data_IF_933113388107
#
_entry.id   IF_933113388107
#
_cell.length_a   1.000
_cell.length_b   1.000
_cell.length_c   1.000
_cell.angle_alpha   90.00
_cell.angle_beta   90.00
_cell.angle_gamma   90.00
#
_symmetry.space_group_name_H-M   'P 1'
#
loop_
_entity.id
_entity.type
_entity.pdbx_description
1 polymer ?
#
# COMPACT_ATOMS: atom_id res chain seq x y z
N UNK A 1 -5.49 2.10 17.12
CA UNK A 1 -4.60 2.67 17.14
C UNK A 1 -4.10 2.28 15.31
N UNK A 2 -3.41 4.03 15.14
CA UNK A 2 -3.25 3.66 13.42
C UNK A 2 -2.23 2.37 13.05
N UNK A 3 -2.82 1.72 12.36
CA UNK A 3 -2.14 1.06 11.64
C UNK A 3 -1.27 0.81 10.35
N UNK A 4 -0.13 0.21 10.17
CA UNK A 4 0.75 0.64 9.04
C UNK A 4 0.66 -0.83 8.15
N UNK A 5 0.35 -1.02 6.74
CA UNK A 5 0.22 -1.91 6.07
C UNK A 5 1.92 -2.30 5.29
N UNK A 6 2.51 -2.71 5.48
CA UNK A 6 3.94 -2.45 4.02
C UNK A 6 3.42 -3.31 3.30
N UNK A 7 3.88 -3.53 1.75
CA UNK A 7 3.58 -4.57 0.82
C UNK A 7 4.39 -3.97 -0.05
N UNK A 8 5.26 -5.46 -0.50
CA UNK A 8 6.16 -5.52 -2.25
C UNK A 8 5.61 -6.80 -2.78
N UNK A 9 5.96 -6.30 -3.52
CA UNK A 9 5.51 -7.88 -4.86
C UNK A 9 6.38 -7.81 -6.28
N UNK A 10 6.95 -8.80 -6.86
CA UNK A 10 7.59 -9.05 -7.98
C UNK A 10 6.62 -8.32 -8.74
N UNK A 11 7.51 -7.40 -9.63
CA UNK A 11 6.43 -6.77 -10.83
C UNK A 11 7.33 -6.36 -12.00
N UNK A 12 6.67 -6.60 -13.64
CA UNK A 12 7.99 -6.12 -14.58
C UNK A 12 7.22 -4.92 -15.24
N UNK A 13 6.32 -4.19 -14.24
CA UNK A 13 5.94 -2.61 -15.08
C UNK A 13 4.72 -2.95 -15.45
N UNK A 14 4.47 -1.55 -15.86
CA UNK A 14 5.06 -0.41 -16.52
C UNK A 14 5.42 -0.02 -14.93
N UNK A 15 6.42 0.93 -15.42
CA UNK A 15 7.26 1.74 -14.11
C UNK A 15 6.84 3.49 -14.19
N UNK A 16 6.78 4.41 -13.25
CA UNK A 16 7.45 6.01 -13.55
C UNK A 16 5.53 6.43 -14.16
N UNK A 17 5.99 6.88 -15.21
CA UNK A 17 4.48 7.64 -15.87
C UNK A 17 3.32 6.46 -16.35
N UNK A 18 4.58 5.86 -17.17
CA UNK A 18 3.16 4.97 -17.32
C UNK A 18 2.79 4.18 -16.32
N UNK A 19 2.72 3.82 -15.32
CA UNK A 19 2.49 3.30 -13.71
C UNK A 19 1.38 4.05 -13.50
N UNK A 20 1.88 5.44 -13.45
CA UNK A 20 0.43 6.10 -13.14
C UNK A 20 -0.83 6.38 -14.33
N UNK A 21 -0.71 6.38 -15.54
CA UNK A 21 -1.43 6.57 -16.34
C UNK A 21 -2.31 4.71 -16.26
N UNK A 22 -1.64 3.75 -16.23
CA UNK A 22 -2.29 2.50 -16.07
C UNK A 22 -3.13 2.55 -14.71
N UNK A 23 -2.52 2.77 -13.54
CA UNK A 23 -2.69 2.86 -11.71
C UNK A 23 -3.72 4.07 -11.65
N UNK A 24 -3.76 5.13 -12.11
CA UNK A 24 -4.72 5.96 -11.57
C UNK A 24 -6.21 5.57 -11.09
N UNK A 25 -6.80 4.82 -11.70
CA UNK A 25 -8.23 4.70 -11.31
C UNK A 25 -8.07 3.73 -10.10
N UNK A 26 -7.11 2.88 -9.84
CA UNK A 26 -7.17 1.60 -8.69
C UNK A 26 -6.11 2.76 -7.53
N UNK A 27 -5.51 4.02 -7.65
CA UNK A 27 -5.33 4.90 -6.74
C UNK A 27 -6.60 5.54 -6.07
N UNK A 28 -7.33 6.24 -7.47
CA UNK A 28 -8.58 6.63 -6.47
C UNK A 28 -9.45 5.74 -5.74
N UNK A 29 -9.64 4.39 -6.12
CA UNK A 29 -10.34 3.83 -5.53
C UNK A 29 -10.20 3.20 -3.71
N UNK A 30 -8.73 3.47 -3.96
CA UNK A 30 -8.00 2.83 -2.53
C UNK A 30 -8.48 4.17 -1.44
N UNK A 31 -8.89 5.31 -1.93
CA UNK A 31 -8.96 6.65 -1.00
C UNK A 31 -10.71 6.13 -0.50
N UNK A 32 -11.30 5.02 -1.14
CA UNK A 32 -12.85 4.91 -0.84
C UNK A 32 -12.86 3.95 0.42
N UNK A 33 -11.41 3.44 0.67
CA UNK A 33 -11.23 2.31 1.51
C UNK A 33 -12.15 2.38 2.65
N UNK A 34 -12.65 1.61 3.67
CA UNK A 34 -12.88 2.01 4.89
C UNK A 34 -11.96 2.43 6.15
N UNK A 35 -11.39 3.06 6.64
CA UNK A 35 -10.08 3.21 7.48
C UNK A 35 -8.84 3.39 6.81
N UNK A 36 -9.00 4.10 5.54
CA UNK A 36 -7.81 4.59 4.97
C UNK A 36 -6.95 5.84 5.22
N UNK A 37 -5.68 6.25 4.92
CA UNK A 37 -5.72 7.63 5.73
C UNK A 37 -4.71 7.84 4.66
N UNK A 38 -3.77 7.04 3.86
CA UNK A 38 -3.09 7.81 2.67
C UNK A 38 -1.95 6.29 2.20
N UNK A 39 -1.28 6.63 1.28
CA UNK A 39 -0.53 5.55 0.78
C UNK A 39 0.56 5.89 0.30
N UNK A 40 1.72 5.69 0.25
CA UNK A 40 2.58 5.84 -0.59
C UNK A 40 3.03 4.50 -1.56
N UNK A 41 2.92 5.17 -2.79
CA UNK A 41 3.76 4.08 -3.84
C UNK A 41 5.07 3.84 -3.88
N UNK A 42 5.43 2.55 -4.13
CA UNK A 42 6.61 2.54 -3.96
C UNK A 42 7.05 1.07 -5.53
N UNK A 43 8.06 1.79 -5.77
CA UNK A 43 8.31 1.11 -7.67
C UNK A 43 10.07 0.55 -7.64
N UNK A 44 10.26 -0.41 -8.29
CA UNK A 44 11.99 -0.10 -8.61
C UNK A 44 11.86 -0.81 -9.90
N UNK A 45 12.28 -0.37 -10.77
CA UNK A 45 12.69 -0.80 -12.23
C UNK A 45 13.32 -1.97 -11.90
N UNK A 46 14.74 -1.57 -11.42
CA UNK A 46 15.80 -2.61 -11.39
C UNK A 46 15.39 -3.60 -10.72
N UNK A 47 14.64 -3.59 -9.91
CA UNK A 47 14.63 -4.80 -9.24
C UNK A 47 13.55 -5.82 -9.76
N UNK A 48 13.23 -5.33 -10.28
CA UNK A 48 11.68 -5.93 -10.93
C UNK A 48 10.37 -5.76 -9.69
N UNK A 49 10.83 -5.03 -8.82
CA UNK A 49 9.11 -4.95 -7.32
C UNK A 49 8.61 -3.67 -7.57
N UNK A 50 7.17 -3.73 -6.83
CA UNK A 50 6.69 -2.45 -6.53
C UNK A 50 5.23 -2.85 -5.70
N UNK A 51 5.06 -2.01 -5.03
CA UNK A 51 4.58 -2.03 -3.62
C UNK A 51 3.63 -0.84 -3.25
N UNK A 52 3.62 -0.66 -1.71
CA UNK A 52 3.16 0.33 -1.25
C UNK A 52 3.41 0.40 0.21
N UNK A 53 3.17 1.66 1.00
CA UNK A 53 3.36 1.87 2.55
C UNK A 53 1.99 2.67 2.68
N UNK A 54 1.25 1.57 3.35
CA UNK A 54 0.06 2.42 3.64
C UNK A 54 -0.56 2.85 5.32
N UNK A 55 -1.24 3.71 5.66
CA UNK A 55 -1.88 3.99 6.69
C UNK A 55 -3.36 3.61 6.83
N UNK A 56 -3.67 3.15 7.66
CA UNK A 56 -4.77 2.70 8.54
C UNK A 56 -5.49 3.17 9.88
N UNK A 57 -6.32 3.82 10.07
CA UNK A 57 -7.24 3.97 11.38
C UNK A 57 -7.31 2.39 12.61
N UNK A 58 -6.91 1.57 11.66
CA UNK A 58 -7.08 0.89 12.73
C UNK A 58 -6.78 -0.81 12.12
N UNK A 59 -6.22 -2.28 12.35
CA UNK A 59 -5.94 -2.75 12.32
C UNK A 59 -6.64 -3.83 11.44
N UNK A 60 -7.80 -4.24 11.66
CA UNK A 60 -9.51 -4.74 10.73
C UNK A 60 -9.19 -4.14 9.79
N UNK A 61 -9.41 -2.77 9.84
CA UNK A 61 -9.39 -1.98 8.05
C UNK A 61 -8.10 -2.11 7.09
N UNK A 62 -7.25 -2.30 7.62
CA UNK A 62 -5.83 -2.56 7.28
C UNK A 62 -5.67 -4.37 6.68
N UNK A 63 -6.37 -5.48 7.15
CA UNK A 63 -6.41 -6.70 7.16
C UNK A 63 -7.80 -6.60 5.71
N UNK A 64 -8.46 -6.29 6.37
CA UNK A 64 -9.60 -6.68 5.37
C UNK A 64 -9.53 -5.70 3.95
N UNK A 65 -8.18 -4.70 4.12
CA UNK A 65 -7.71 -4.26 2.40
C UNK A 65 -6.70 -5.39 1.69
N UNK A 66 -5.97 -6.17 3.11
CA UNK A 66 -5.04 -6.47 2.46
C UNK A 66 -5.40 -7.94 1.99
N UNK A 67 -6.36 -8.31 2.36
CA UNK A 67 -7.27 -9.59 1.90
C UNK A 67 -8.07 -9.40 0.28
N UNK A 68 -8.57 -7.98 0.58
CA UNK A 68 -9.23 -7.89 -0.80
C UNK A 68 -7.79 -7.22 -1.78
N UNK A 69 -6.64 -6.95 -1.69
CA UNK A 69 -5.75 -5.98 -2.43
C UNK A 69 -5.08 -7.21 -3.12
N UNK A 70 -4.51 -8.55 -1.97
CA UNK A 70 -3.80 -9.72 -2.56
C UNK A 70 -4.61 -10.01 -3.83
N UNK A 71 -6.34 -10.12 -3.60
CA UNK A 71 -6.94 -11.04 -4.46
C UNK A 71 -6.97 -10.57 -5.64
N UNK A 72 -7.15 -9.00 -5.71
CA UNK A 72 -6.71 -7.92 -7.00
C UNK A 72 -5.33 -8.12 -7.57
N UNK A 73 -4.36 -8.49 -6.79
CA UNK A 73 -3.29 -8.20 -7.32
C UNK A 73 -2.94 -9.62 -8.45
N UNK A 74 -3.76 -10.68 -7.63
CA UNK A 74 -3.43 -12.15 -8.36
C UNK A 74 -4.32 -11.67 -9.74
N UNK A 75 -5.09 -10.73 -9.97
CA UNK A 75 -5.68 -10.67 -11.45
C UNK A 75 -4.73 -9.37 -12.33
N UNK A 76 -3.74 -9.36 -11.64
CA UNK A 76 -2.65 -8.70 -12.30
C UNK A 76 -1.26 -9.39 -12.45
N UNK A 77 -0.98 -10.25 -12.04
CA UNK A 77 0.12 -11.45 -12.70
C UNK A 77 0.84 -11.79 -11.50
N UNK A 78 0.69 -11.04 -10.29
CA UNK A 78 1.20 -11.17 -9.22
C UNK A 78 1.05 -12.62 -8.06
N UNK A 79 1.74 -13.33 -8.12
CA UNK A 79 1.43 -14.62 -7.60
C UNK A 79 1.58 -14.55 -6.27
N UNK A 80 2.81 -13.90 -5.47
CA UNK A 80 3.27 -13.58 -4.26
C UNK A 80 3.43 -12.29 -4.07
N UNK A 81 2.61 -11.97 -2.79
CA UNK A 81 2.53 -10.64 -2.26
C UNK A 81 3.73 -10.77 -1.05
N UNK A 82 4.67 -9.77 -0.48
CA UNK A 82 5.52 -9.78 0.70
C UNK A 82 4.77 -8.25 1.83
N UNK A 83 3.74 -9.24 2.59
CA UNK A 83 3.24 -8.02 3.31
C UNK A 83 3.27 -8.32 4.73
N UNK A 84 3.52 -7.32 5.59
CA UNK A 84 3.44 -7.03 6.98
C UNK A 84 2.74 -5.51 7.60
N UNK A 85 2.08 -6.02 9.00
CA UNK A 85 1.27 -5.39 9.85
C UNK A 85 1.86 -5.07 10.93
N UNK A 86 1.82 -3.53 11.36
CA UNK A 86 2.65 -3.15 12.23
C UNK A 86 1.55 -1.84 12.83
N UNK A 87 1.45 -2.00 14.52
CA UNK A 87 1.11 -0.51 14.82
C UNK A 87 2.43 0.71 14.88
N UNK A 88 1.40 1.69 14.85
CA UNK A 88 2.00 2.83 14.87
C UNK A 88 2.94 3.38 16.21
N UNK A 89 4.12 3.41 16.59
CA UNK A 89 4.52 4.25 17.23
C UNK A 89 4.36 5.78 17.15
N UNK A 90 3.32 6.06 17.66
CA UNK A 90 2.69 7.48 17.17
C UNK A 90 3.73 8.65 17.96
N UNK A 91 3.88 8.63 19.43
CA UNK A 91 4.88 9.59 19.44
C UNK A 91 6.11 9.85 18.83
N UNK A 92 6.90 8.80 18.74
CA UNK A 92 8.00 8.88 18.03
C UNK A 92 8.03 8.82 16.60
N UNK A 93 6.63 8.82 15.99
CA UNK A 93 6.83 9.06 14.29
C UNK A 93 6.16 10.60 14.41
N UNK A 94 5.46 11.25 15.15
CA UNK A 94 5.23 12.96 15.07
C UNK A 94 6.60 13.29 15.05
N UNK A 95 7.64 13.31 15.74
CA UNK A 95 8.65 13.62 16.16
C UNK A 95 9.12 13.64 14.47
N UNK A 96 9.75 12.63 14.19
CA UNK A 96 9.80 12.21 12.39
C UNK A 96 8.59 13.08 11.68
N UNK A 97 7.67 13.42 11.89
CA UNK A 97 7.05 14.30 11.00
C UNK A 97 5.44 12.98 10.25
N UNK A 98 5.88 12.30 10.93
CA UNK A 98 4.77 11.32 10.05
C UNK A 98 2.98 11.68 10.20
N UNK A 99 2.31 11.71 8.96
CA UNK A 99 0.81 12.43 9.01
C UNK A 99 0.09 11.14 9.58
N UNK A 100 -0.65 10.92 10.92
CA UNK A 100 -1.67 10.37 11.76
C UNK A 100 -2.60 10.35 11.06
N UNK A 101 -3.08 11.61 11.07
CA UNK A 101 -4.87 12.01 10.73
C UNK A 101 -4.46 13.32 10.27
#
# INVERSE_FOLDING_TARGET
>A
MATLLQLHFAFNGPFGDAMVEQLEPLAESINQEPGFLWKVWTESEKNHEAGGIYLFTDEKSALVYLEKHTARLKNLGVEEVVAKVFDVNEPLSQINQAKLA
#
